data_IF_094743678912
#
_entry.id   IF_094743678912
#
_cell.length_a   1.000
_cell.length_b   1.000
_cell.length_c   1.000
_cell.angle_alpha   90.00
_cell.angle_beta   90.00
_cell.angle_gamma   90.00
#
_symmetry.space_group_name_H-M   'P 1'
#
loop_
_entity.id
_entity.type
_entity.pdbx_description
1 polymer ?
#
# COMPACT_ATOMS: atom_id res chain seq x y z
N UNK A 1 -14.11 8.28 3.79
CA UNK A 1 -13.27 8.69 4.52
C UNK A 1 -11.81 8.76 4.74
N UNK A 2 -11.60 7.81 5.33
CA UNK A 2 -9.91 7.55 5.35
C UNK A 2 -9.45 6.48 4.12
N UNK A 3 -10.22 6.18 3.12
CA UNK A 3 -9.42 5.28 2.18
C UNK A 3 -8.00 6.10 1.61
N UNK A 4 -7.64 7.59 1.29
CA UNK A 4 -7.01 8.11 0.64
C UNK A 4 -5.68 7.79 1.26
N UNK A 5 -5.40 6.89 2.99
CA UNK A 5 -4.53 6.10 3.41
C UNK A 5 -4.18 4.49 2.69
N UNK A 6 -5.59 4.19 2.43
CA UNK A 6 -5.75 3.04 1.70
C UNK A 6 -4.74 2.91 0.29
N UNK A 7 -5.37 4.17 -0.27
CA UNK A 7 -4.75 4.37 -1.86
C UNK A 7 -3.14 4.43 -1.69
N UNK A 8 -2.51 5.37 -1.43
CA UNK A 8 -1.34 6.35 -1.14
C UNK A 8 -0.59 4.99 -0.21
N UNK A 9 -0.83 3.98 0.47
CA UNK A 9 -0.58 2.73 0.91
C UNK A 9 -0.63 1.39 -0.61
N UNK A 10 -1.86 1.53 -1.13
CA UNK A 10 -1.37 0.52 -2.35
C UNK A 10 -0.38 0.89 -3.24
N UNK A 11 -0.52 2.62 -3.48
CA UNK A 11 0.76 3.04 -4.69
C UNK A 11 1.74 2.43 -4.14
N UNK A 12 2.49 3.30 -3.12
CA UNK A 12 3.31 2.92 -2.35
C UNK A 12 4.11 1.50 -2.29
N UNK A 13 3.26 0.29 -2.05
CA UNK A 13 3.86 -0.82 -1.62
C UNK A 13 3.81 -1.73 -3.51
N UNK A 14 2.76 -1.31 -4.49
CA UNK A 14 2.16 -1.90 -5.62
C UNK A 14 3.43 -1.26 -6.50
N UNK A 15 4.13 0.18 -5.98
CA UNK A 15 5.39 0.63 -6.99
C UNK A 15 6.88 -0.55 -6.50
N UNK A 16 7.20 -0.23 -5.17
CA UNK A 16 8.23 -0.77 -4.72
C UNK A 16 8.22 -2.19 -5.44
N UNK A 17 7.00 -3.48 -4.95
CA UNK A 17 7.07 -4.58 -5.31
C UNK A 17 7.65 -4.97 -6.62
N UNK A 18 7.00 -3.91 -7.90
CA UNK A 18 7.06 -4.31 -9.02
C UNK A 18 8.32 -2.98 -9.58
N UNK A 19 8.87 -2.20 -9.19
CA UNK A 19 9.96 -1.38 -9.55
C UNK A 19 11.22 -1.85 -8.86
N UNK A 20 11.18 -2.52 -7.67
CA UNK A 20 12.12 -2.84 -6.66
C UNK A 20 12.91 -4.12 -6.68
N UNK A 21 11.29 -5.23 -6.62
CA UNK A 21 11.28 -6.57 -6.49
C UNK A 21 11.00 -7.08 -8.13
N UNK A 22 10.55 -6.37 -8.87
CA UNK A 22 10.59 -7.05 -10.17
C UNK A 22 8.92 -7.96 -10.25
N UNK A 23 8.37 -7.82 -9.32
CA UNK A 23 7.10 -8.80 -9.20
C UNK A 23 6.04 -8.06 -10.33
N UNK A 24 5.24 -9.09 -10.89
CA UNK A 24 4.71 -8.73 -12.19
C UNK A 24 3.36 -9.27 -11.54
N UNK A 25 2.28 -10.43 -10.84
CA UNK A 25 1.51 -10.86 -11.05
C UNK A 25 1.36 -10.38 -9.72
N UNK A 26 0.67 -8.57 -9.61
CA UNK A 26 -0.16 -8.56 -8.30
C UNK A 26 -1.61 -8.36 -8.41
N UNK A 27 -2.50 -8.81 -7.42
CA UNK A 27 -4.03 -8.91 -7.32
C UNK A 27 -4.37 -8.06 -5.87
N UNK A 28 -4.81 -6.97 -5.70
CA UNK A 28 -5.44 -6.09 -4.59
C UNK A 28 -6.56 -6.13 -4.98
N UNK A 29 -6.85 -6.40 -3.42
CA UNK A 29 -8.06 -7.02 -3.07
C UNK A 29 -8.76 -6.40 -2.01
N UNK A 30 -10.19 -5.49 -1.98
CA UNK A 30 -10.83 -5.02 -1.28
C UNK A 30 -10.82 -6.47 0.13
N UNK A 31 -10.70 -6.17 1.68
CA UNK A 31 -10.86 -7.07 2.62
C UNK A 31 -12.35 -6.94 3.22
N UNK A 32 -13.52 -6.53 2.21
CA UNK A 32 -14.17 -6.18 2.96
C UNK A 32 -15.21 -5.62 3.61
N UNK A 33 -14.15 -4.67 4.62
CA UNK A 33 -14.31 -3.41 5.84
C UNK A 33 -13.68 -2.14 5.31
N UNK A 34 -12.19 -2.19 5.61
CA UNK A 34 -11.72 -1.22 5.78
C UNK A 34 -10.05 -1.23 5.50
N UNK A 35 -9.71 -2.26 4.51
CA UNK A 35 -8.43 -2.39 4.32
C UNK A 35 -8.30 -3.04 3.24
N UNK A 36 -7.37 -3.95 2.61
CA UNK A 36 -6.84 -4.61 1.48
C UNK A 36 -5.84 -5.47 1.84
N UNK A 37 -5.83 -6.44 0.87
CA UNK A 37 -5.04 -7.19 1.02
C UNK A 37 -3.94 -7.76 -0.61
N UNK A 38 -2.76 -7.85 -0.76
CA UNK A 38 -1.65 -7.81 -2.20
C UNK A 38 -1.97 -9.23 -2.27
N UNK A 39 -1.86 -10.18 -3.00
CA UNK A 39 -1.72 -11.38 -3.83
C UNK A 39 -0.84 -11.06 -4.82
N UNK A 40 0.59 -11.06 -4.26
CA UNK A 40 1.83 -11.61 -4.97
C UNK A 40 2.08 -13.21 -5.56
N UNK A 41 2.09 -13.23 -7.31
CA UNK A 41 1.77 -14.77 -7.80
C UNK A 41 2.66 -14.90 -8.57
N UNK A 42 4.45 -14.27 -8.96
CA UNK A 42 4.80 -14.65 -9.12
C UNK A 42 5.71 -15.90 -8.59
N UNK A 43 5.94 -17.03 -9.78
CA UNK A 43 6.76 -18.49 -9.18
C UNK A 43 7.67 -17.44 -8.64
N UNK A 44 8.69 -16.81 -8.74
CA UNK A 44 9.87 -16.54 -7.38
C UNK A 44 8.92 -15.95 -6.45
N UNK A 45 7.85 -15.55 -6.27
CA UNK A 45 7.46 -14.84 -5.19
C UNK A 45 6.79 -15.99 -4.17
N UNK A 46 6.40 -17.08 -5.08
CA UNK A 46 5.46 -18.09 -4.49
C UNK A 46 6.61 -18.95 -3.59
N UNK A 47 7.81 -19.28 -4.06
CA UNK A 47 9.19 -20.17 -3.63
C UNK A 47 10.03 -19.42 -2.33
N UNK A 48 9.75 -18.25 -2.35
CA UNK A 48 10.67 -17.27 -1.43
C UNK A 48 10.39 -18.20 0.05
N UNK A 49 11.82 -18.31 0.71
CA UNK A 49 11.77 -18.77 1.96
C UNK A 49 10.96 -18.05 3.07
N UNK A 50 11.08 -18.26 4.73
CA UNK A 50 10.22 -17.26 5.24
C UNK A 50 10.79 -15.91 5.79
N UNK A 51 12.44 -16.48 5.97
CA UNK A 51 13.36 -15.60 5.59
C UNK A 51 13.58 -14.60 4.47
N UNK A 52 13.20 -14.69 3.24
CA UNK A 52 12.83 -13.70 1.93
C UNK A 52 12.33 -12.97 2.37
N UNK A 53 10.94 -13.51 2.82
CA UNK A 53 9.70 -12.49 3.41
C UNK A 53 10.00 -11.81 3.67
N UNK A 54 10.49 -12.69 5.08
CA UNK A 54 10.78 -11.43 6.56
C UNK A 54 11.75 -10.39 6.02
N UNK A 55 12.69 -10.58 4.95
CA UNK A 55 13.90 -9.39 4.01
C UNK A 55 12.55 -8.39 3.31
N UNK A 56 11.85 -8.90 2.57
CA UNK A 56 10.31 -8.23 1.64
C UNK A 56 9.89 -7.21 2.70
N UNK A 57 9.32 -7.59 3.82
CA UNK A 57 8.67 -7.46 4.76
C UNK A 57 9.01 -6.13 4.85
N UNK A 58 10.55 -6.39 5.68
CA UNK A 58 11.69 -5.51 6.61
C UNK A 58 11.53 -4.04 5.39
N UNK A 59 11.90 -4.59 4.60
CA UNK A 59 12.38 -3.39 3.02
C UNK A 59 11.20 -2.43 2.99
N UNK A 60 10.01 -3.16 3.11
CA UNK A 60 8.69 -2.42 2.87
C UNK A 60 7.43 -1.33 4.00
N UNK A 61 8.47 -1.91 5.24
CA UNK A 61 8.03 -1.36 6.52
C UNK A 61 8.67 0.10 6.78
N UNK A 62 8.46 0.51 7.23
CA UNK A 62 9.33 1.94 8.23
C UNK A 62 9.40 2.02 9.70
N UNK A 63 10.00 1.24 10.47
CA UNK A 63 9.67 1.15 11.73
C UNK A 63 9.84 2.55 12.19
N UNK A 64 8.96 3.12 12.87
CA UNK A 64 7.69 4.31 13.23
C UNK A 64 7.91 3.81 14.99
N UNK A 65 8.59 5.16 16.58
CA UNK A 65 7.85 4.88 17.57
C UNK A 65 6.37 4.61 17.59
N UNK A 66 6.17 3.48 18.20
CA UNK A 66 5.05 3.78 19.11
C UNK A 66 4.69 4.07 20.64
N UNK A 67 3.43 4.26 20.52
CA UNK A 67 3.36 5.51 21.87
C UNK A 67 3.58 4.70 23.52
N UNK A 68 3.94 3.23 23.38
CA UNK A 68 4.81 2.58 24.07
C UNK A 68 6.24 2.59 24.31
N UNK A 69 7.24 3.55 23.25
CA UNK A 69 8.29 3.66 23.40
C UNK A 69 8.31 4.91 23.94
N UNK A 70 7.83 5.79 24.71
CA UNK A 70 8.25 6.90 25.54
C UNK A 70 9.95 6.88 25.95
N UNK A 71 10.80 7.85 24.78
CA UNK A 71 12.01 8.62 25.56
C UNK A 71 13.23 8.36 23.99
N UNK A 72 12.92 7.53 23.38
CA UNK A 72 14.12 7.07 22.42
C UNK A 72 13.71 6.66 20.70
N UNK A 73 13.70 7.84 20.08
CA UNK A 73 13.43 8.21 18.93
C UNK A 73 13.96 6.67 18.02
N UNK A 74 13.75 5.53 17.92
CA UNK A 74 14.41 4.47 16.71
C UNK A 74 13.40 4.53 15.91
N UNK A 75 13.84 5.15 14.89
CA UNK A 75 13.40 4.76 13.04
C UNK A 75 14.25 4.77 12.02
N UNK A 76 13.66 3.92 11.00
CA UNK A 76 14.63 3.37 9.72
C UNK A 76 15.01 4.61 9.13
N UNK A 77 14.51 6.06 9.10
CA UNK A 77 14.71 7.39 8.35
C UNK A 77 16.42 7.65 8.63
N UNK A 78 16.86 7.98 7.26
CA UNK A 78 18.04 8.35 7.39
C UNK A 78 18.72 9.33 6.62
N UNK A 79 19.77 10.06 6.58
CA UNK A 79 19.80 11.41 5.69
C UNK A 79 21.18 11.44 5.16
N UNK A 80 21.46 10.63 3.48
CA UNK A 80 20.03 10.81 2.61
C UNK A 80 19.17 10.09 3.12
N UNK A 81 17.64 9.79 2.33
CA UNK A 81 16.94 9.31 2.63
C UNK A 81 17.39 8.03 2.02
N UNK A 82 16.98 6.76 1.94
CA UNK A 82 16.64 5.40 0.85
C UNK A 82 15.97 5.44 -0.16
N UNK A 83 16.44 5.13 -0.91
CA UNK A 83 15.70 5.64 -2.56
C UNK A 83 14.33 5.11 -2.76
N UNK A 84 13.77 4.22 -1.97
CA UNK A 84 12.53 3.62 -1.84
C UNK A 84 11.64 4.75 -1.26
N UNK A 85 11.79 5.64 -0.25
CA UNK A 85 11.62 6.05 0.65
C UNK A 85 11.37 7.43 0.06
N UNK A 86 12.66 7.90 -0.44
CA UNK A 86 12.64 9.27 -1.23
C UNK A 86 11.49 9.26 -2.63
N UNK A 87 11.65 8.05 -3.02
CA UNK A 87 10.18 7.66 -4.10
C UNK A 87 9.16 8.10 -3.31
N UNK A 88 8.85 7.28 -2.57
CA UNK A 88 7.32 7.17 -1.65
C UNK A 88 7.06 8.74 -1.24
N UNK A 89 8.04 9.56 -0.38
CA UNK A 89 7.96 10.64 0.11
C UNK A 89 7.89 12.07 -0.93
N UNK A 90 7.80 11.49 -2.27
CA UNK A 90 8.14 12.42 -3.15
C UNK A 90 6.58 12.10 -3.88
N UNK A 91 6.39 11.31 -4.20
CA UNK A 91 5.58 11.08 -5.06
C UNK A 91 3.88 10.40 -4.39
N UNK A 92 3.95 10.15 -3.37
CA UNK A 92 2.86 9.80 -2.89
C UNK A 92 2.76 10.54 -1.49
N UNK A 93 3.76 10.34 -0.55
CA UNK A 93 3.80 10.78 1.26
C UNK A 93 3.38 12.35 1.04
N UNK A 94 4.19 12.99 0.36
CA UNK A 94 4.12 14.85 0.43
C UNK A 94 2.64 14.93 -0.29
N UNK A 95 2.02 14.69 -1.46
CA UNK A 95 0.80 14.81 -1.60
C UNK A 95 -0.25 14.45 -0.95
N UNK A 96 -0.14 13.31 -0.56
CA UNK A 96 -1.39 12.77 0.85
C UNK A 96 -1.08 13.70 1.82
N UNK A 97 -0.47 13.99 2.16
CA UNK A 97 -0.04 14.66 3.59
C UNK A 97 -0.86 16.37 3.28
N UNK A 98 -0.44 17.33 2.35
CA UNK A 98 -1.02 18.44 1.85
C UNK A 98 -2.34 18.17 1.83
N UNK A 99 -2.63 17.59 0.79
CA UNK A 99 -4.40 17.47 0.72
C UNK A 99 -5.05 16.93 1.54
N UNK A 100 -4.91 15.19 1.82
CA UNK A 100 -5.63 14.64 2.89
C UNK A 100 -5.15 15.15 4.20
N UNK A 101 -3.99 14.91 5.03
CA UNK A 101 -3.56 15.29 6.06
C UNK A 101 -4.21 16.58 6.88
N UNK A 102 -3.65 17.19 6.08
CA UNK A 102 -3.30 19.00 6.19
C UNK A 102 -4.85 19.12 6.01
N UNK A 103 -5.54 19.44 4.70
CA UNK A 103 -6.86 20.17 4.48
C UNK A 103 -7.82 19.68 5.06
N UNK A 104 -8.02 18.00 4.50
CA UNK A 104 -9.25 17.31 4.62
C UNK A 104 -9.36 16.84 6.14
N UNK A 105 -8.11 16.33 6.82
CA UNK A 105 -8.09 16.00 7.99
C UNK A 105 -7.94 16.92 9.26
N UNK A 106 -7.52 18.16 8.77
CA UNK A 106 -7.31 19.77 9.63
C UNK A 106 -6.28 18.83 10.78
N UNK A 107 -5.29 18.76 11.11
CA UNK A 107 -4.05 17.88 11.90
C UNK A 107 -3.63 19.60 12.40
N UNK A 108 -3.57 20.07 11.86
CA UNK A 108 -3.20 21.87 12.16
C UNK A 108 -4.31 22.42 12.38
N UNK A 109 -5.42 21.84 12.80
CA UNK A 109 -6.68 22.69 13.05
C UNK A 109 -6.69 23.36 14.27
N UNK A 110 -6.43 22.57 15.17
CA UNK A 110 -6.93 22.64 16.78
C UNK A 110 -5.54 23.23 17.55
N UNK A 111 -5.33 23.25 18.29
CA UNK A 111 -4.40 23.59 19.39
C UNK A 111 -3.57 21.81 19.97
N UNK A 112 -4.98 21.02 19.93
CA UNK A 112 -4.50 19.93 20.18
C UNK A 112 -3.93 18.89 19.76
N UNK A 113 -4.48 19.18 17.71
CA UNK A 113 -3.76 18.54 17.28
C UNK A 113 -2.89 18.51 16.82
N UNK A 114 -2.41 20.06 16.46
CA UNK A 114 -0.84 20.99 16.87
C UNK A 114 -0.07 20.04 17.63
N UNK A 115 -0.64 20.65 18.91
CA UNK A 115 0.34 19.65 20.14
C UNK A 115 0.44 18.02 19.59
N UNK A 116 -0.44 16.98 19.02
CA UNK A 116 -0.23 16.09 18.96
C UNK A 116 0.99 15.90 17.91
N UNK A 117 0.61 16.81 16.62
CA UNK A 117 1.90 16.68 15.43
C UNK A 117 3.23 17.30 16.05
N UNK A 118 3.49 18.14 16.58
CA UNK A 118 4.49 18.46 17.56
C UNK A 118 5.37 17.74 18.44
N UNK A 119 4.58 16.58 19.02
CA UNK A 119 4.45 15.66 20.45
C UNK A 119 6.22 14.71 19.94
N UNK A 120 5.98 14.50 18.40
CA UNK A 120 7.47 14.16 17.25
C UNK A 120 8.60 14.97 17.50
N UNK A 121 8.85 16.32 18.19
CA UNK A 121 10.02 17.20 18.28
C UNK A 121 10.79 16.76 19.59
N UNK A 122 11.25 16.25 19.67
CA UNK A 122 12.61 16.24 21.08
C UNK A 122 12.78 17.33 21.68
N UNK A 123 13.15 17.99 20.80
CA UNK A 123 13.47 19.39 21.84
C UNK A 123 11.97 20.37 22.20
N UNK A 124 12.19 20.15 23.42
CA UNK A 124 10.81 21.03 24.62
C UNK A 124 10.73 22.62 23.99
N UNK A 125 11.75 22.99 24.05
CA UNK A 125 11.65 24.32 23.87
C UNK A 125 11.32 24.76 22.30
N UNK A 126 11.34 24.69 21.71
CA UNK A 126 11.42 24.43 19.92
C UNK A 126 10.02 24.41 20.22
N UNK A 127 9.77 23.30 20.72
CA UNK A 127 8.53 22.64 20.55
C UNK A 127 7.16 23.36 21.23
N UNK A 128 7.03 24.03 22.17
CA UNK A 128 6.21 25.00 23.07
C UNK A 128 6.62 26.38 22.14
N UNK A 129 7.67 26.46 21.60
CA UNK A 129 7.84 27.86 21.04
C UNK A 129 7.21 28.23 19.64
N UNK A 130 6.81 26.80 18.89
CA UNK A 130 6.04 26.08 17.98
C UNK A 130 4.65 26.43 17.93
N UNK A 131 4.25 26.05 19.55
CA UNK A 131 3.19 25.62 19.78
C UNK A 131 2.52 27.03 19.80
N UNK A 132 3.01 27.74 21.10
CA UNK A 132 2.71 29.54 21.16
C UNK A 132 2.57 29.90 19.43
N UNK A 133 3.85 30.11 18.77
CA UNK A 133 3.73 30.77 17.43
C UNK A 133 2.25 30.24 16.25
N UNK A 134 2.10 28.78 16.84
CA UNK A 134 1.10 28.53 15.49
C UNK A 134 -0.30 28.67 15.99
N UNK A 135 -0.81 29.11 17.56
CA UNK A 135 -1.99 28.97 18.08
C UNK A 135 -1.71 30.72 18.02
N UNK A 136 -1.30 31.38 18.12
CA UNK A 136 -1.09 33.16 18.58
C UNK A 136 -2.07 33.58 17.14
N UNK A 137 -2.64 34.71 17.90
CA UNK A 137 -3.65 35.47 17.20
C UNK A 137 -3.03 36.37 15.71
N UNK A 138 -1.63 36.69 16.12
CA UNK A 138 -1.02 36.52 14.71
C UNK A 138 -1.13 35.79 13.50
N UNK A 139 -1.26 34.40 13.80
CA UNK A 139 -1.15 33.01 13.06
C UNK A 139 -2.46 32.47 12.76
N UNK A 140 -3.73 33.53 12.60
CA UNK A 140 -5.34 32.50 12.73
C UNK A 140 -5.54 32.73 11.33
N UNK A 141 -5.16 33.69 10.64
CA UNK A 141 -5.40 33.65 9.18
C UNK A 141 -3.91 32.16 8.36
N UNK A 142 -3.36 32.05 9.04
CA UNK A 142 -2.41 31.00 8.36
C UNK A 142 -2.89 29.88 8.12
N UNK A 143 -3.08 29.02 6.52
CA UNK A 143 -3.61 27.86 6.37
C UNK A 143 -3.06 26.85 6.81
N UNK A 144 -3.49 25.07 6.97
CA UNK A 144 -2.71 24.24 7.63
C UNK A 144 -1.46 23.94 7.07
N UNK A 145 -0.99 24.51 5.69
CA UNK A 145 0.19 24.15 5.17
C UNK A 145 1.34 25.22 5.22
N UNK A 146 0.72 26.35 5.26
CA UNK A 146 1.43 27.22 6.39
C UNK A 146 2.12 27.01 7.51
N UNK A 147 0.94 26.41 8.14
CA UNK A 147 1.44 26.25 9.55
C UNK A 147 2.93 25.16 9.45
N UNK A 148 2.08 24.01 8.37
CA UNK A 148 3.30 23.11 8.08
C UNK A 148 4.84 23.41 7.72
N UNK A 149 4.33 24.48 6.72
CA UNK A 149 5.72 25.02 6.58
C UNK A 149 6.34 25.93 7.20
N UNK A 150 6.26 25.82 8.22
CA UNK A 150 6.66 27.03 9.17
C UNK A 150 7.23 25.66 9.93
N UNK A 151 6.58 24.76 10.63
CA UNK A 151 7.14 23.42 11.42
C UNK A 151 8.82 22.78 10.73
N UNK A 152 8.46 23.16 8.70
CA UNK A 152 9.55 22.49 8.20
C UNK A 152 10.86 23.47 8.68
N UNK A 153 10.74 24.74 8.34
CA UNK A 153 11.23 25.91 8.07
C UNK A 153 12.21 25.60 9.85
N UNK A 154 12.00 26.06 10.87
CA UNK A 154 12.49 25.58 12.48
C UNK A 154 12.61 24.74 12.59
N UNK A 155 12.76 23.54 11.98
CA UNK A 155 13.12 22.28 11.99
C UNK A 155 14.68 22.07 11.45
N UNK A 156 14.58 22.69 10.25
CA UNK A 156 15.77 22.86 9.31
C UNK A 156 16.81 23.65 9.98
N UNK A 157 16.43 24.62 10.79
CA UNK A 157 16.94 25.76 11.18
C UNK A 157 17.49 25.27 12.77
N UNK A 158 17.62 24.26 13.26
CA UNK A 158 17.56 23.50 14.42
C UNK A 158 18.25 22.12 13.84
N UNK A 159 18.94 21.87 12.30
CA UNK A 159 19.58 20.43 12.23
C UNK A 159 18.86 19.90 12.85
N UNK A 160 17.47 19.50 12.37
CA UNK A 160 16.42 18.47 12.69
C UNK A 160 15.27 18.40 11.91
N UNK A 161 16.08 18.73 10.19
CA UNK A 161 15.07 18.12 9.22
C UNK A 161 15.00 16.46 9.20
N UNK A 162 15.31 16.00 9.69
CA UNK A 162 15.06 14.34 9.62
C UNK A 162 13.58 14.58 10.61
N UNK A 163 13.65 14.88 11.39
CA UNK A 163 11.57 14.90 12.49
C UNK A 163 10.45 15.71 10.92
N UNK A 164 11.08 16.39 10.50
CA UNK A 164 9.75 16.68 9.37
C UNK A 164 9.34 15.16 8.57
N UNK A 165 10.70 14.71 7.91
CA UNK A 165 10.53 13.20 7.31
C UNK A 165 9.55 12.46 7.84
N UNK A 166 10.19 12.32 9.47
CA UNK A 166 9.35 10.93 10.54
C UNK A 166 8.05 11.75 10.39
N UNK A 167 7.47 12.86 10.79
CA UNK A 167 6.19 13.28 10.88
C UNK A 167 5.15 13.02 9.78
N UNK A 168 6.04 13.13 8.65
CA UNK A 168 5.61 12.73 7.58
C UNK A 168 5.05 11.90 7.10
N UNK A 169 6.15 10.79 6.99
CA UNK A 169 5.57 9.33 7.05
C UNK A 169 4.79 8.36 8.22
N UNK A 170 5.10 8.80 9.36
CA UNK A 170 4.10 8.83 10.15
C UNK A 170 2.80 8.79 10.13
N UNK A 171 2.67 9.70 9.78
CA UNK A 171 0.97 9.94 9.13
C UNK A 171 0.65 9.51 7.84
N UNK A 172 1.47 9.05 6.93
CA UNK A 172 1.64 8.69 5.70
C UNK A 172 1.93 7.12 4.96
N UNK A 173 3.09 6.65 5.91
CA UNK A 173 3.47 5.69 5.01
C UNK A 173 2.94 4.72 5.42
N UNK A 174 2.66 3.69 4.74
CA UNK A 174 1.87 2.03 5.12
C UNK A 174 2.56 1.67 5.98
N UNK A 175 1.31 1.49 6.89
CA UNK A 175 1.52 0.50 8.27
C UNK A 175 1.01 -1.31 7.70
N UNK A 176 2.08 -2.26 7.61
CA UNK A 176 1.44 -3.97 7.45
C UNK A 176 2.05 -4.38 8.51
N UNK A 177 0.58 -5.55 8.43
CA UNK A 177 0.55 -6.28 9.40
C UNK A 177 1.61 -7.26 8.91
N UNK A 178 2.83 -7.11 9.67
CA UNK A 178 4.17 -7.87 9.11
C UNK A 178 3.88 -9.47 9.45
N UNK A 179 3.49 -10.11 10.53
CA UNK A 179 3.39 -11.22 10.21
C UNK A 179 2.54 -12.38 9.23
N UNK A 180 0.96 -11.38 8.58
CA UNK A 180 0.51 -11.95 7.55
C UNK A 180 1.42 -12.22 6.62
N UNK A 181 2.60 -11.70 6.10
CA UNK A 181 3.59 -11.87 5.22
C UNK A 181 4.66 -12.68 5.31
N UNK A 182 5.13 -13.36 6.79
CA UNK A 182 6.31 -13.78 6.93
C UNK A 182 6.39 -15.13 6.84
N UNK A 183 5.17 -15.88 6.74
CA UNK A 183 5.13 -17.35 7.25
C UNK A 183 4.32 -17.76 6.27
N UNK A 184 4.63 -18.69 5.62
CA UNK A 184 4.12 -19.57 4.45
C UNK A 184 2.93 -20.61 5.14
N UNK A 185 3.07 -20.81 6.04
CA UNK A 185 1.65 -21.04 6.64
C UNK A 185 0.53 -20.19 6.76
N UNK A 186 0.27 -19.17 6.61
CA UNK A 186 -0.63 -18.18 7.31
C UNK A 186 -1.46 -18.18 5.75
N UNK A 187 -2.83 -18.20 6.65
CA UNK A 187 -3.92 -17.98 6.17
C UNK A 187 -5.21 -16.85 5.66
N UNK A 188 -4.80 -16.62 4.48
CA UNK A 188 -5.75 -15.40 3.81
C UNK A 188 -7.06 -15.41 3.55
N UNK A 189 -8.08 -14.06 3.80
CA UNK A 189 -9.37 -14.58 2.94
C UNK A 189 -9.23 -14.38 1.88
N UNK A 190 -9.45 -15.60 0.46
CA UNK A 190 -9.94 -15.11 -0.77
C UNK A 190 -10.56 -14.33 -1.47
N UNK A 191 -10.17 -13.79 -2.37
CA UNK A 191 -10.93 -12.99 -3.34
C UNK A 191 -12.69 -13.50 -3.46
N UNK A 192 -13.45 -12.27 -3.54
CA UNK A 192 -14.89 -12.67 -3.91
C UNK A 192 -15.67 -13.19 -2.60
N UNK A 193 -14.64 -13.50 -1.43
CA UNK A 193 -15.54 -13.60 -0.13
C UNK A 193 -16.59 -13.16 0.68
N UNK A 194 -17.53 -12.96 1.22
CA UNK A 194 -18.83 -11.67 1.55
C UNK A 194 -17.97 -12.23 3.10
N UNK A 195 -18.11 -10.17 3.24
CA UNK A 195 -17.28 -10.16 4.98
C UNK A 195 -18.57 -10.32 5.54
N UNK A 196 -18.41 -11.10 6.53
CA UNK A 196 -19.57 -11.47 7.62
C UNK A 196 -20.58 -10.35 8.03
N UNK A 197 -19.82 -9.07 8.61
CA UNK A 197 -20.06 -8.01 9.64
C UNK A 197 -20.26 -6.81 8.58
N UNK A 198 -20.38 -6.69 7.01
CA UNK A 198 -20.44 -5.75 6.13
C UNK A 198 -21.38 -6.35 4.88
N UNK A 199 -21.36 -7.94 4.90
CA UNK A 199 -22.18 -7.81 3.55
C UNK A 199 -21.60 -8.03 2.29
N UNK A 200 -20.41 -6.83 2.53
CA UNK A 200 -19.60 -6.77 1.09
C UNK A 200 -19.14 -7.59 0.49
N UNK A 201 -19.12 -7.68 -1.01
CA UNK A 201 -17.96 -8.92 -1.92
C UNK A 201 -16.84 -8.30 -1.69
N UNK A 202 -15.53 -8.97 -1.28
CA UNK A 202 -14.46 -8.53 -1.34
C UNK A 202 -13.37 -8.46 -2.07
N UNK A 203 -14.06 -7.78 -3.67
CA UNK A 203 -13.37 -7.76 -5.31
C UNK A 203 -12.20 -7.26 -5.10
N UNK A 204 -11.53 -7.49 -6.04
CA UNK A 204 -10.42 -7.61 -6.81
C UNK A 204 -10.32 -6.05 -7.60
N UNK A 205 -9.68 -5.05 -7.68
CA UNK A 205 -9.34 -3.65 -8.02
C UNK A 205 -7.97 -3.48 -8.44
N UNK A 206 -7.78 -2.81 -9.42
CA UNK A 206 -6.39 -2.44 -10.15
C UNK A 206 -5.79 -1.19 -9.27
N UNK A 207 -4.74 -1.40 -8.88
CA UNK A 207 -3.73 -0.29 -8.26
C UNK A 207 -4.03 0.90 -8.91
N UNK A 208 -3.82 0.80 -10.02
CA UNK A 208 -3.70 2.75 -11.03
C UNK A 208 -5.14 3.30 -10.58
N UNK A 209 -6.24 2.26 -9.96
CA UNK A 209 -7.83 2.85 -9.95
C UNK A 209 -8.27 3.26 -8.50
N UNK A 210 -6.62 2.79 -7.65
CA UNK A 210 -6.90 2.54 -6.27
C UNK A 210 -7.62 4.29 -5.37
N UNK A 211 -7.22 5.24 -5.91
CA UNK A 211 -7.81 6.68 -5.77
C UNK A 211 -9.49 7.01 -6.13
N UNK A 212 -9.91 6.33 -7.13
CA UNK A 212 -11.02 6.08 -7.47
C UNK A 212 -12.02 5.31 -6.71
N UNK A 213 -11.42 4.47 -6.05
CA UNK A 213 -12.21 2.98 -5.56
C UNK A 213 -12.49 4.14 -4.30
N UNK A 214 -14.11 3.81 -3.91
CA UNK A 214 -14.45 3.92 -2.62
C UNK A 214 -15.66 2.16 -2.47
N UNK A 215 -14.76 1.71 -1.17
CA UNK A 215 -16.08 0.49 -0.56
C UNK A 215 -17.32 0.75 -0.67
N UNK A 216 -18.05 2.00 -0.67
CA UNK A 216 -19.70 2.11 -0.79
C UNK A 216 -20.04 1.92 -2.21
N UNK A 217 -18.88 2.30 -3.06
CA UNK A 217 -19.74 2.33 -3.99
C UNK A 217 -19.27 0.81 -5.35
N UNK A 218 -18.12 0.37 -5.25
CA UNK A 218 -17.10 -0.31 -6.11
C UNK A 218 -17.25 -1.91 -5.23
N UNK A 219 -17.55 -2.30 -3.66
CA UNK A 219 -17.67 -2.99 -3.45
C UNK A 219 -19.45 -3.63 -3.14
N UNK A 220 -19.24 -4.15 -4.02
CA UNK A 220 -21.37 -4.45 -4.03
C UNK A 220 -21.67 -5.66 -2.41
N UNK A 221 -22.91 -4.99 -2.24
CA UNK A 221 -23.56 -5.73 -0.73
C UNK A 221 -23.64 -7.38 -1.34
N UNK A 222 -24.21 -7.56 -0.85
CA UNK A 222 -24.28 -10.10 -1.27
C UNK A 222 -26.18 -9.70 -1.26
N UNK A 223 -26.89 -8.54 -0.69
CA UNK A 223 -27.98 -8.53 -0.69
C UNK A 223 -28.63 -7.83 -1.92
N UNK A 224 -27.87 -6.59 -2.33
CA UNK A 224 -28.44 -6.22 -3.48
C UNK A 224 -27.44 -6.82 -4.58
N UNK A 225 -26.81 -7.92 -4.53
CA UNK A 225 -26.06 -8.78 -5.81
C UNK A 225 -27.88 -9.74 -6.14
N UNK A 226 -28.28 -10.27 -5.06
CA UNK A 226 -28.97 -11.27 -5.16
C UNK A 226 -30.54 -10.64 -5.29
N UNK A 227 -30.74 -9.54 -5.07
CA UNK A 227 -31.83 -8.82 -5.49
C UNK A 227 -31.71 -8.41 -7.05
N UNK A 228 -30.29 -7.88 -7.80
CA UNK A 228 -29.71 -7.82 -9.11
C UNK A 228 -30.51 -9.29 -9.78
N UNK A 229 -30.05 -10.26 -9.75
CA UNK A 229 -30.15 -11.49 -10.32
C UNK A 229 -31.37 -11.76 -10.25
N UNK A 230 -32.15 -11.57 -9.44
CA UNK A 230 -33.79 -11.67 -9.42
C UNK A 230 -34.96 -10.98 -10.42
N UNK A 231 -34.13 -9.46 -10.17
CA UNK A 231 -34.73 -8.45 -11.60
C UNK A 231 -34.43 -9.08 -12.82
N UNK A 232 -32.99 -9.87 -12.73
CA UNK A 232 -32.47 -9.99 -14.28
C UNK A 232 -33.20 -11.44 -14.78
N UNK A 233 -33.43 -12.32 -13.42
CA UNK A 233 -34.46 -13.49 -14.04
C UNK A 233 -36.09 -13.09 -14.74
N UNK A 234 -36.26 -12.15 -14.18
CA UNK A 234 -37.62 -11.54 -14.59
C UNK A 234 -37.22 -10.48 -15.94
N UNK A 235 -36.48 -10.43 -16.63
CA UNK A 235 -36.38 -9.55 -17.81
C UNK A 235 -35.98 -8.21 -17.42
N UNK A 236 -35.52 -8.03 -16.47
CA UNK A 236 -35.42 -6.45 -15.99
C UNK A 236 -33.73 -6.40 -16.15
N UNK A 237 -33.26 -5.10 -16.56
CA UNK A 237 -32.13 -4.77 -16.93
C UNK A 237 -31.07 -4.98 -15.95
N UNK A 238 -29.91 -5.11 -16.00
CA UNK A 238 -28.95 -5.43 -15.06
C UNK A 238 -28.42 -4.00 -14.18
N UNK A 239 -28.69 -4.38 -13.04
CA UNK A 239 -27.97 -3.27 -12.17
C UNK A 239 -27.03 -2.50 -11.77
N UNK A 240 -26.70 -1.52 -10.96
CA UNK A 240 -24.63 -0.84 -10.92
C UNK A 240 -24.25 -1.98 -10.21
N UNK A 241 -24.72 -3.02 -9.05
CA UNK A 241 -24.15 -3.64 -8.53
C UNK A 241 -23.20 -4.89 -9.12
N UNK A 242 -24.26 -5.41 -10.30
CA UNK A 242 -23.80 -6.29 -10.84
C UNK A 242 -22.65 -5.70 -11.84
N UNK A 243 -23.13 -4.53 -12.07
CA UNK A 243 -21.56 -3.98 -13.07
C UNK A 243 -20.84 -4.14 -12.11
N UNK A 244 -20.39 -3.69 -11.68
CA UNK A 244 -19.10 -3.21 -10.72
C UNK A 244 -18.58 -4.64 -10.19
N UNK A 245 -19.21 -5.83 -9.84
CA UNK A 245 -19.07 -7.74 -9.95
C UNK A 245 -18.52 -7.44 -11.03
N UNK A 246 -18.90 -7.19 -11.96
CA UNK A 246 -18.53 -7.73 -13.48
C UNK A 246 -17.09 -7.11 -13.79
N UNK A 247 -16.77 -5.53 -13.64
CA UNK A 247 -15.56 -5.14 -13.50
C UNK A 247 -14.57 -5.44 -12.56
N UNK A 248 -14.55 -6.24 -11.39
CA UNK A 248 -13.82 -6.37 -10.51
C UNK A 248 -13.34 -8.85 -11.45
N UNK A 249 -14.14 -9.26 -11.44
CA UNK A 249 -14.30 -10.12 -12.12
C UNK A 249 -13.46 -10.06 -13.49
N UNK A 250 -13.53 -9.23 -14.41
CA UNK A 250 -12.44 -8.76 -15.13
C UNK A 250 -11.35 -8.69 -15.24
N UNK A 251 -11.22 -7.86 -13.99
CA UNK A 251 -9.42 -7.69 -13.08
C UNK A 251 -9.00 -8.96 -12.60
N UNK A 252 -10.01 -9.82 -12.51
CA UNK A 252 -9.71 -11.38 -12.23
C UNK A 252 -9.18 -12.20 -13.18
N UNK A 253 -9.88 -11.63 -14.23
CA UNK A 253 -10.10 -12.87 -15.55
C UNK A 253 -8.45 -12.44 -15.79
N UNK A 254 -8.01 -10.88 -16.11
CA UNK A 254 -6.83 -10.53 -16.36
C UNK A 254 -5.51 -11.24 -15.81
N UNK A 255 -5.57 -11.20 -14.44
CA UNK A 255 -4.32 -11.48 -13.53
C UNK A 255 -4.49 -12.85 -13.82
N UNK A 256 -5.42 -13.50 -13.88
CA UNK A 256 -5.60 -15.13 -14.12
C UNK A 256 -5.22 -15.50 -15.73
N UNK A 257 -5.06 -14.74 -16.39
CA UNK A 257 -4.61 -15.01 -18.24
C UNK A 257 -3.04 -14.77 -17.85
N UNK A 258 -2.51 -13.80 -17.31
CA UNK A 258 -1.30 -13.36 -16.76
C UNK A 258 -0.55 -14.43 -16.62
N UNK A 259 -0.95 -15.24 -15.06
CA UNK A 259 -0.11 -16.20 -14.73
C UNK A 259 -0.26 -17.42 -15.95
N UNK A 260 -1.49 -17.56 -16.13
CA UNK A 260 -1.50 -18.55 -17.26
C UNK A 260 -0.16 -18.65 -18.31
N UNK A 261 -0.44 -17.29 -18.84
CA UNK A 261 0.72 -16.71 -20.36
C UNK A 261 2.23 -17.05 -19.44
N UNK A 262 2.79 -16.53 -18.18
CA UNK A 262 3.70 -16.80 -17.72
C UNK A 262 4.45 -18.15 -17.78
N UNK A 263 3.16 -19.30 -17.19
CA UNK A 263 3.80 -20.64 -17.03
C UNK A 263 3.94 -21.55 -18.34
N UNK A 264 2.69 -20.72 -19.43
CA UNK A 264 3.37 -21.55 -20.47
C UNK A 264 4.75 -21.43 -21.04
N UNK A 265 4.99 -19.71 -20.83
CA UNK A 265 6.02 -19.28 -21.42
C UNK A 265 7.85 -20.49 -20.85
N UNK A 266 7.57 -20.43 -19.29
CA UNK A 266 8.42 -21.02 -18.12
C UNK A 266 8.34 -22.60 -18.87
N UNK A 267 6.90 -23.60 -19.64
CA UNK A 267 7.36 -24.74 -19.80
C UNK A 267 8.04 -25.03 -20.90
N UNK A 268 7.65 -23.79 -21.93
CA UNK A 268 8.43 -24.12 -23.32
C UNK A 268 9.88 -23.82 -22.85
N UNK A 269 10.29 -22.98 -22.52
CA UNK A 269 11.38 -22.35 -21.80
C UNK A 269 12.62 -24.03 -21.36
N UNK A 270 11.77 -24.28 -20.45
CA UNK A 270 12.01 -25.92 -19.84
C UNK A 270 12.44 -27.17 -21.09
N UNK A 271 11.37 -26.85 -21.75
CA UNK A 271 11.22 -27.91 -22.90
C UNK A 271 12.47 -27.85 -23.88
N UNK A 272 12.89 -26.54 -24.18
CA UNK A 272 14.11 -26.25 -25.07
C UNK A 272 14.96 -26.52 -24.61
N UNK A 273 15.46 -26.28 -23.04
CA UNK A 273 16.48 -26.49 -22.51
C UNK A 273 16.99 -28.15 -22.43
N UNK A 274 15.98 -29.26 -21.89
CA UNK A 274 16.03 -30.56 -21.73
C UNK A 274 16.31 -30.65 -23.55
N UNK A 275 15.54 -30.28 -24.53
CA UNK A 275 16.21 -30.95 -25.77
C UNK A 275 17.61 -30.55 -26.30
N UNK A 276 18.22 -29.29 -26.01
CA UNK A 276 19.37 -28.70 -26.08
C UNK A 276 20.58 -29.25 -25.23
N UNK A 277 20.13 -29.88 -24.06
CA UNK A 277 20.86 -30.77 -23.15
C UNK A 277 20.87 -32.28 -24.03
N UNK A 278 19.94 -32.60 -24.13
CA UNK A 278 20.21 -34.04 -25.08
C UNK A 278 20.78 -34.03 -26.23
N UNK A 279 20.89 -32.67 -27.15
CA UNK A 279 21.72 -32.53 -28.62
C UNK A 279 22.94 -32.45 -27.84
N UNK A 280 23.29 -32.25 -26.76
CA UNK A 280 24.93 -31.74 -26.53
C UNK A 280 25.62 -33.42 -25.82
N UNK A 281 24.48 -34.22 -25.55
CA UNK A 281 24.86 -35.18 -24.87
C UNK A 281 25.19 -36.19 -26.28
N UNK A 282 24.10 -36.05 -27.29
CA UNK A 282 24.48 -37.44 -28.11
C UNK A 282 25.61 -36.71 -29.23
N UNK A 283 25.76 -35.34 -29.00
CA UNK A 283 27.34 -34.82 -29.52
C UNK A 283 28.38 -35.27 -29.03
N UNK A 284 28.51 -35.51 -27.42
CA UNK A 284 29.38 -35.63 -26.90
C UNK A 284 29.42 -37.86 -27.12
N UNK A 285 28.39 -38.52 -27.05
CA UNK A 285 28.70 -39.52 -27.48
C UNK A 285 29.38 -39.94 -28.85
N UNK A 286 28.32 -39.05 -29.88
CA UNK A 286 29.54 -39.09 -31.34
C UNK A 286 30.62 -38.91 -31.13
N UNK A 287 30.86 -38.48 -30.47
CA UNK A 287 32.54 -37.84 -30.68
C UNK A 287 33.56 -38.29 -29.60
N UNK A 288 32.81 -39.63 -28.86
CA UNK A 288 33.74 -40.10 -28.12
C UNK A 288 33.54 -42.22 -28.50
N UNK A 289 33.47 -41.91 -29.91
CA UNK A 289 33.64 -43.08 -30.63
C UNK A 289 34.58 -43.43 -31.79
#
# INVERSE_FOLDING_TARGET
RNWPYIAGAVQIVDTALREDFGFRHLLWVYSGRRGVHCWVADQGARSLSNEARSAVVSYLSVKMVSEDNAGKRIDDITNPLHPSLSRAKREVCEPLFNEFVLKDQGMMRTPQRIRQMLSFIANSALREQLMDRLTSTSSKNWSETDKWERVKHDLIKHSDAKTADYILFHYTYPRLDVNVSRDLGHLLKGPFCVHPGTGRVCVPFRAEDCDQFTPAKYAPHIERLIEDVNNVAKGQQEDEPSQYLNKALKVFQEFVVGLEKEKAIAEEKKTHAKLSEMDRNGAREFLAV
#
